data_IF_830274050666
#
_entry.id   IF_830274050666
#
_cell.length_a   1.000
_cell.length_b   1.000
_cell.length_c   1.000
_cell.angle_alpha   90.00
_cell.angle_beta   90.00
_cell.angle_gamma   90.00
#
_symmetry.space_group_name_H-M   'P 1'
#
loop_
_entity.id
_entity.type
_entity.pdbx_description
1 polymer ?
#
# COMPACT_ATOMS: atom_id res chain seq x y z
N UNK A 1 -50.21 57.91 19.26
CA UNK A 1 -49.61 57.75 20.36
C UNK A 1 -48.43 56.82 20.70
N UNK A 2 -47.35 57.09 20.38
CA UNK A 2 -45.91 56.61 20.74
C UNK A 2 -45.26 55.18 19.58
N UNK A 3 -44.31 55.90 19.02
CA UNK A 3 -42.88 54.80 18.68
C UNK A 3 -43.02 53.97 19.58
N UNK A 4 -42.21 52.68 19.03
CA UNK A 4 -41.34 52.10 19.39
C UNK A 4 -40.44 51.17 18.59
N UNK A 5 -39.16 51.40 18.27
CA UNK A 5 -38.14 50.48 17.88
C UNK A 5 -37.34 49.55 18.37
N UNK A 6 -37.93 48.29 18.09
CA UNK A 6 -36.60 47.07 18.60
C UNK A 6 -36.30 46.35 17.39
N UNK A 7 -35.16 46.45 16.86
CA UNK A 7 -34.03 45.61 16.93
C UNK A 7 -33.47 44.13 16.33
N UNK A 8 -32.74 44.00 16.36
CA UNK A 8 -31.93 42.78 15.26
C UNK A 8 -31.97 41.51 16.76
N UNK A 9 -32.36 40.13 15.69
CA UNK A 9 -31.64 38.79 16.07
C UNK A 9 -30.94 38.51 14.65
N UNK A 10 -30.16 38.72 14.28
CA UNK A 10 -29.31 37.74 12.97
C UNK A 10 -29.07 36.78 13.81
N UNK A 11 -29.69 35.82 13.52
CA UNK A 11 -28.90 34.24 14.15
C UNK A 11 -27.41 34.25 13.31
N UNK A 12 -26.71 34.08 14.08
CA UNK A 12 -25.13 33.60 14.16
C UNK A 12 -25.38 32.16 14.33
N UNK A 13 -25.54 31.05 13.64
CA UNK A 13 -24.83 30.06 13.65
C UNK A 13 -23.50 29.81 14.04
N UNK A 14 -23.03 30.13 15.06
CA UNK A 14 -21.71 29.57 15.53
C UNK A 14 -21.96 28.19 15.22
N UNK A 15 -21.20 27.51 14.08
CA UNK A 15 -20.35 26.06 13.66
C UNK A 15 -19.24 26.05 14.28
N UNK A 16 -19.25 25.42 15.70
CA UNK A 16 -18.22 25.11 16.61
C UNK A 16 -17.38 24.96 15.26
N UNK A 17 -15.73 25.61 15.23
CA UNK A 17 -14.58 24.72 15.07
C UNK A 17 -14.49 23.66 15.82
N UNK A 18 -15.05 22.39 15.47
CA UNK A 18 -14.04 21.07 15.35
C UNK A 18 -12.86 21.62 14.52
N UNK A 19 -11.91 21.06 15.37
CA UNK A 19 -10.29 20.82 14.51
C UNK A 19 -10.31 19.66 14.00
N UNK A 20 -10.81 19.33 12.76
CA UNK A 20 -10.85 18.53 11.86
C UNK A 20 -9.40 18.52 11.61
N UNK A 21 -8.16 17.44 11.68
CA UNK A 21 -6.80 17.04 11.10
C UNK A 21 -6.91 17.41 10.11
N UNK A 22 -5.13 17.79 10.21
CA UNK A 22 -4.72 18.89 9.08
C UNK A 22 -4.49 17.42 7.70
N UNK A 23 -5.27 17.71 6.81
CA UNK A 23 -5.36 17.42 5.66
C UNK A 23 -4.18 18.02 4.87
N UNK A 24 -2.98 17.50 5.24
CA UNK A 24 -2.08 17.49 4.06
C UNK A 24 -2.76 17.53 3.05
N UNK A 25 -2.95 19.11 2.35
CA UNK A 25 -3.20 19.65 0.97
C UNK A 25 -1.60 19.09 -0.21
N UNK A 26 -2.04 18.08 -0.96
CA UNK A 26 -1.04 17.35 -1.43
C UNK A 26 -0.25 18.52 -2.13
N UNK A 27 0.36 19.25 -2.00
CA UNK A 27 1.61 20.37 -2.51
C UNK A 27 2.76 19.98 -3.11
N UNK A 28 2.66 20.33 -4.53
CA UNK A 28 3.28 19.95 -5.63
C UNK A 28 4.90 20.20 -4.83
N UNK A 29 5.35 18.94 -4.61
CA UNK A 29 6.86 19.17 -4.48
C UNK A 29 7.77 19.78 -5.55
N UNK A 30 9.09 20.72 -4.29
CA UNK A 30 9.30 21.83 -5.39
C UNK A 30 10.64 21.37 -4.78
N UNK A 31 11.76 21.37 -5.81
CA UNK A 31 13.75 21.13 -5.62
C UNK A 31 14.30 20.29 -6.59
N UNK A 32 15.30 20.16 -6.45
CA UNK A 32 16.45 19.03 -7.18
C UNK A 32 15.73 17.54 -6.69
N UNK A 33 15.46 17.04 -8.15
CA UNK A 33 15.56 15.44 -7.93
C UNK A 33 16.49 14.88 -7.21
N UNK A 34 16.55 14.85 -6.01
CA UNK A 34 17.91 14.10 -5.28
C UNK A 34 18.00 12.35 -5.47
N UNK A 35 17.17 11.41 -6.06
CA UNK A 35 16.79 10.49 -6.47
C UNK A 35 17.42 9.68 -7.93
N UNK A 36 17.69 10.94 -8.59
CA UNK A 36 17.77 10.82 -9.86
C UNK A 36 18.90 9.98 -10.09
N UNK A 37 18.98 9.16 -10.51
CA UNK A 37 20.12 7.43 -11.12
C UNK A 37 20.45 7.35 -9.21
N UNK A 38 19.75 7.21 -8.71
CA UNK A 38 20.31 6.67 -7.07
C UNK A 38 19.92 5.08 -7.29
N UNK A 39 20.90 4.44 -6.46
CA UNK A 39 20.11 2.78 -6.36
C UNK A 39 19.10 2.65 -5.39
N UNK A 40 18.84 1.40 -5.40
CA UNK A 40 17.57 1.15 -4.89
C UNK A 40 17.08 -0.20 -4.46
N UNK A 41 16.59 -0.96 -3.41
CA UNK A 41 16.45 -2.43 -3.12
C UNK A 41 14.78 -2.52 -3.08
N UNK A 42 14.46 -3.76 -3.43
CA UNK A 42 12.85 -3.66 -3.71
C UNK A 42 12.60 -5.00 -2.72
N UNK A 43 11.56 -5.27 -1.68
CA UNK A 43 11.47 -6.47 -0.91
C UNK A 43 9.94 -6.45 -1.26
N UNK A 44 9.57 -7.67 -1.19
CA UNK A 44 8.21 -8.38 -1.18
C UNK A 44 7.89 -8.40 0.17
N UNK A 45 6.21 -7.67 0.06
CA UNK A 45 5.66 -7.97 1.76
C UNK A 45 5.50 -9.81 1.94
N UNK A 46 5.52 -10.48 1.30
CA UNK A 46 5.15 -12.40 0.97
C UNK A 46 6.18 -12.47 -0.11
N UNK A 47 6.70 -13.64 -0.15
CA UNK A 47 7.56 -14.27 -0.92
C UNK A 47 6.06 -14.89 -2.15
N UNK A 48 6.70 -14.95 -2.91
CA UNK A 48 5.96 -14.83 -4.58
C UNK A 48 6.95 -16.16 -4.96
N UNK A 49 8.02 -16.74 -4.56
CA UNK A 49 8.78 -17.19 -5.64
C UNK A 49 8.25 -18.78 -6.07
N UNK A 50 6.82 -19.15 -6.17
CA UNK A 50 6.17 -20.27 -5.89
C UNK A 50 4.45 -19.88 -6.60
N UNK A 51 4.89 -18.91 -6.91
CA UNK A 51 3.67 -18.06 -8.01
C UNK A 51 2.85 -18.52 -8.85
N UNK A 52 1.97 -18.78 -9.45
CA UNK A 52 1.68 -19.14 -10.72
C UNK A 52 2.42 -18.70 -11.55
N UNK A 53 2.82 -17.39 -11.44
CA UNK A 53 3.72 -16.70 -12.83
C UNK A 53 4.59 -15.45 -11.94
N UNK A 54 5.60 -15.99 -11.71
CA UNK A 54 6.66 -15.35 -10.94
C UNK A 54 7.09 -14.17 -11.32
N UNK A 55 6.69 -13.87 -12.77
CA UNK A 55 7.64 -13.14 -13.55
C UNK A 55 7.26 -11.62 -13.69
N UNK A 56 7.59 -11.15 -12.19
CA UNK A 56 8.03 -9.79 -12.22
C UNK A 56 8.45 -8.79 -14.12
N UNK A 57 8.35 -8.31 -14.46
CA UNK A 57 9.09 -7.83 -15.64
C UNK A 57 9.28 -6.24 -15.66
N UNK A 58 10.63 -5.64 -15.20
CA UNK A 58 10.57 -4.53 -15.21
C UNK A 58 11.88 -4.48 -14.35
N UNK A 59 13.38 -3.51 -14.63
CA UNK A 59 14.46 -4.21 -13.97
C UNK A 59 14.22 -3.03 -12.85
N UNK A 60 15.57 -3.52 -11.85
CA UNK A 60 15.41 -2.51 -10.56
C UNK A 60 16.19 -1.46 -11.03
N UNK A 61 16.24 -0.54 -12.18
CA UNK A 61 17.20 0.44 -12.68
C UNK A 61 16.27 1.69 -12.92
N UNK A 62 14.92 1.54 -13.14
CA UNK A 62 14.16 1.94 -13.85
C UNK A 62 13.33 3.17 -12.95
N UNK A 63 13.16 2.83 -11.65
CA UNK A 63 12.65 3.85 -10.82
C UNK A 63 13.07 5.12 -10.57
N UNK A 64 14.51 5.47 -10.82
CA UNK A 64 15.19 6.68 -10.84
C UNK A 64 15.69 6.98 -11.81
N UNK A 65 15.63 7.09 -13.00
CA UNK A 65 16.11 6.90 -14.36
C UNK A 65 15.73 8.36 -15.41
N UNK A 66 14.75 9.04 -14.95
CA UNK A 66 14.30 10.26 -15.29
C UNK A 66 13.29 9.38 -16.66
N UNK A 67 13.15 8.36 -17.24
CA UNK A 67 12.17 7.96 -18.41
C UNK A 67 10.83 7.78 -18.08
N UNK A 68 9.51 8.10 -18.54
CA UNK A 68 8.24 8.01 -18.43
C UNK A 68 7.94 7.30 -18.74
N UNK A 69 6.92 5.85 -18.55
CA UNK A 69 6.22 5.34 -19.20
C UNK A 69 5.20 5.93 -20.11
N UNK A 70 4.62 5.34 -21.15
CA UNK A 70 3.48 6.10 -21.73
C UNK A 70 2.23 5.06 -21.22
N UNK A 71 1.09 5.07 -20.82
CA UNK A 71 0.10 4.81 -19.94
C UNK A 71 -0.52 3.94 -21.14
N UNK A 72 -1.00 4.53 -22.83
CA UNK A 72 -1.71 3.54 -23.54
C UNK A 72 -0.64 2.42 -23.33
N UNK A 73 0.58 2.61 -23.41
CA UNK A 73 1.76 1.47 -24.31
C UNK A 73 2.38 0.77 -23.07
N UNK A 74 1.81 0.18 -21.29
CA UNK A 74 2.31 0.03 -20.33
C UNK A 74 3.16 -1.31 -20.32
N UNK A 75 3.20 -1.98 -21.14
CA UNK A 75 4.35 -3.25 -21.64
C UNK A 75 5.50 -2.97 -22.63
N UNK A 76 5.59 -1.15 -22.86
CA UNK A 76 6.38 -0.72 -23.48
C UNK A 76 7.78 -1.36 -22.85
N UNK A 77 8.12 -1.77 -21.44
CA UNK A 77 9.31 -1.89 -21.03
C UNK A 77 9.75 -0.44 -19.94
N UNK A 78 9.24 0.40 -20.12
CA UNK A 78 9.76 1.28 -19.62
C UNK A 78 8.64 1.49 -18.03
N UNK A 79 8.30 0.38 -17.63
CA UNK A 79 6.93 0.66 -16.56
C UNK A 79 7.33 -0.76 -15.77
N UNK A 80 7.83 -0.27 -14.20
CA UNK A 80 8.05 -1.71 -13.71
C UNK A 80 7.14 -2.39 -12.71
N UNK A 81 7.08 -3.72 -13.36
CA UNK A 81 6.05 -4.64 -13.15
C UNK A 81 6.10 -4.94 -11.82
N UNK A 82 5.37 -4.93 -10.91
CA UNK A 82 5.19 -5.61 -10.05
C UNK A 82 3.79 -6.76 -10.23
N UNK A 83 3.86 -7.98 -9.31
CA UNK A 83 2.99 -8.86 -9.20
C UNK A 83 2.48 -9.82 -8.13
N UNK A 84 1.10 -9.55 -7.42
CA UNK A 84 1.41 -10.22 -6.15
C UNK A 84 2.26 -10.08 -4.78
N UNK A 85 2.28 -10.99 -4.08
CA UNK A 85 3.45 -10.77 -2.70
C UNK A 85 2.96 -9.47 -1.79
N UNK A 86 1.50 -8.87 -1.73
CA UNK A 86 1.08 -8.39 -0.93
C UNK A 86 0.83 -6.94 -1.27
N UNK A 87 2.85 -6.33 -1.07
CA UNK A 87 3.00 -4.77 -1.63
C UNK A 87 4.35 -4.98 -1.71
N UNK A 88 5.13 -4.33 -2.17
CA UNK A 88 6.53 -3.67 -2.18
C UNK A 88 6.69 -2.36 -1.57
N UNK A 89 8.43 -2.85 -1.04
CA UNK A 89 8.80 -2.03 -0.19
C UNK A 89 10.17 -1.39 -0.92
N UNK A 90 10.29 -0.15 -1.58
CA UNK A 90 11.28 0.19 -2.50
C UNK A 90 12.24 1.19 -0.95
N UNK A 91 13.75 0.87 -0.92
CA UNK A 91 14.20 1.66 -0.29
C UNK A 91 15.36 2.20 -1.65
N UNK A 92 15.62 3.51 -1.32
CA UNK A 92 16.55 4.62 -2.02
C UNK A 92 17.71 4.87 -1.08
N UNK A 93 18.84 4.71 -1.78
CA UNK A 93 20.04 5.30 -0.93
C UNK A 93 20.09 6.52 -1.92
N UNK A 94 20.12 8.17 -0.93
CA UNK A 94 20.47 8.98 -1.84
C UNK A 94 22.14 9.31 -1.63
N UNK A 95 22.56 8.33 -0.98
CA UNK A 95 24.25 8.49 -0.87
C UNK A 95 24.97 8.76 0.29
N UNK A 96 24.27 9.89 0.63
CA UNK A 96 24.91 10.35 2.44
C UNK A 96 23.44 11.07 2.67
N UNK A 97 23.83 11.82 3.77
CA UNK A 97 22.90 12.14 4.79
C UNK A 97 22.17 13.69 3.76
N UNK A 98 21.17 14.25 3.32
CA UNK A 98 20.93 15.03 2.73
C UNK A 98 19.43 15.42 3.10
N UNK A 99 18.97 16.85 2.81
CA UNK A 99 17.75 17.52 3.79
C UNK A 99 16.71 17.09 2.28
N UNK A 100 16.08 16.23 2.76
CA UNK A 100 14.41 16.13 1.95
C UNK A 100 13.19 16.78 2.42
N UNK A 101 12.49 16.88 1.44
CA UNK A 101 11.09 17.90 1.91
C UNK A 101 10.08 17.37 0.85
N UNK A 102 10.13 16.66 0.33
CA UNK A 102 8.82 15.98 -0.89
C UNK A 102 9.58 14.92 -1.73
N UNK A 103 8.00 13.92 -2.28
CA UNK A 103 8.48 13.04 -2.88
C UNK A 103 7.62 12.71 -4.37
N UNK A 104 7.78 12.18 -5.10
CA UNK A 104 6.64 11.72 -6.24
C UNK A 104 6.75 10.23 -6.82
N UNK A 105 5.56 9.86 -6.84
CA UNK A 105 5.97 8.42 -7.53
C UNK A 105 4.58 8.32 -8.24
N UNK A 106 5.05 7.91 -9.12
CA UNK A 106 3.71 7.67 -10.94
C UNK A 106 3.48 6.26 -10.99
N UNK A 107 2.56 5.87 -10.58
CA UNK A 107 1.61 4.65 -11.59
C UNK A 107 1.05 4.73 -12.83
N UNK A 108 0.43 3.78 -13.07
CA UNK A 108 -0.95 3.67 -14.28
C UNK A 108 -2.20 3.15 -13.59
N UNK A 109 -3.00 3.21 -13.97
CA UNK A 109 -4.58 2.41 -13.62
C UNK A 109 -4.88 2.16 -15.22
N UNK A 110 -5.17 1.02 -14.67
CA UNK A 110 -5.80 -0.01 -16.21
C UNK A 110 -6.54 -1.16 -15.94
N UNK A 111 -7.68 -1.33 -15.79
CA UNK A 111 -8.12 -2.32 -15.15
C UNK A 111 -8.58 -3.43 -15.90
N UNK A 112 -8.26 -3.09 -17.59
CA UNK A 112 -8.35 -3.87 -18.64
C UNK A 112 -7.40 -4.89 -18.68
N UNK A 113 -6.04 -4.95 -17.98
CA UNK A 113 -4.78 -5.32 -17.73
C UNK A 113 -4.59 -5.69 -16.69
N UNK A 114 -5.69 -5.40 -15.58
CA UNK A 114 -5.84 -5.83 -14.22
C UNK A 114 -4.68 -4.94 -13.56
N UNK A 115 -4.46 -3.84 -13.48
CA UNK A 115 -3.26 -3.23 -12.91
C UNK A 115 -3.95 -2.10 -12.36
N UNK A 116 -3.59 -2.34 -11.08
CA UNK A 116 -4.22 -1.26 -10.18
C UNK A 116 -3.28 -0.72 -9.46
N UNK A 117 -3.74 1.28 -9.46
CA UNK A 117 -2.70 1.90 -8.46
C UNK A 117 -2.70 1.41 -7.04
N UNK A 118 -2.11 1.37 -6.24
CA UNK A 118 -2.19 1.52 -4.53
C UNK A 118 -3.24 1.86 -4.03
N UNK A 119 -3.94 1.10 -3.23
CA UNK A 119 -4.90 2.25 -1.93
C UNK A 119 -4.14 3.20 -1.31
N UNK A 120 -2.82 2.99 -0.69
CA UNK A 120 -1.57 3.89 -0.07
C UNK A 120 -0.62 3.47 -0.66
N UNK A 121 0.14 5.02 -1.14
CA UNK A 121 2.06 5.37 -0.66
C UNK A 121 2.26 5.56 0.41
N UNK A 122 2.92 5.23 1.57
CA UNK A 122 3.52 5.36 2.44
C UNK A 122 5.18 5.59 1.85
N UNK A 123 5.59 6.69 2.42
CA UNK A 123 6.68 7.44 2.34
C UNK A 123 7.19 7.43 3.80
N UNK A 124 8.53 6.78 4.16
CA UNK A 124 9.70 7.14 5.27
C UNK A 124 10.75 7.55 4.78
N UNK A 125 11.46 7.97 6.08
CA UNK A 125 12.80 8.40 5.60
C UNK A 125 13.43 8.01 6.72
N UNK A 126 14.87 7.86 6.88
CA UNK A 126 15.73 7.34 7.32
C UNK A 126 17.35 7.59 7.19
N UNK A 127 18.31 7.96 8.61
CA UNK A 127 19.83 8.34 8.17
C UNK A 127 20.60 7.11 8.05
N UNK A 128 20.18 6.12 9.30
CA UNK A 128 20.58 5.18 8.89
C UNK A 128 20.53 3.82 8.48
N UNK A 129 19.70 3.66 7.80
CA UNK A 129 18.72 2.39 7.11
C UNK A 129 17.97 1.79 8.06
N UNK A 130 17.70 1.54 9.15
CA UNK A 130 17.59 0.64 10.15
C UNK A 130 16.55 1.56 10.88
N UNK A 131 16.05 3.07 11.10
CA UNK A 131 14.99 3.21 12.17
C UNK A 131 14.29 4.41 11.16
N UNK A 132 13.32 4.14 10.87
CA UNK A 132 12.71 5.05 9.61
C UNK A 132 11.60 6.06 10.64
N UNK A 133 10.97 7.24 10.28
CA UNK A 133 10.17 8.14 10.63
C UNK A 133 9.39 8.18 8.73
N UNK A 134 7.85 8.15 9.30
CA UNK A 134 6.59 8.15 8.33
C UNK A 134 6.45 9.89 7.86
N UNK A 135 6.85 9.83 7.17
CA UNK A 135 6.40 11.67 6.66
C UNK A 135 4.83 12.00 6.07
N UNK A 136 4.74 11.15 4.78
CA UNK A 136 3.45 10.84 4.62
C UNK A 136 2.67 9.43 4.20
N UNK A 137 1.77 9.78 3.98
CA UNK A 137 0.74 8.63 3.50
C UNK A 137 -0.29 8.81 2.56
N UNK A 138 -0.27 8.45 1.21
CA UNK A 138 -0.53 9.09 0.06
C UNK A 138 -2.41 8.53 -0.39
N UNK A 139 -3.32 8.63 -0.48
CA UNK A 139 -4.36 8.06 -0.90
C UNK A 139 -4.50 7.70 -1.91
N UNK A 140 -4.81 6.38 -2.64
CA UNK A 140 -5.54 6.50 -4.25
C UNK A 140 -6.59 7.86 -4.80
N UNK A 141 -6.50 8.58 -5.63
CA UNK A 141 -7.26 9.32 -6.64
C UNK A 141 -7.94 9.26 -7.40
N UNK A 142 -7.98 7.57 -8.09
CA UNK A 142 -8.33 6.96 -8.86
C UNK A 142 -9.56 5.66 -8.50
N UNK A 143 -10.63 5.78 -9.02
CA UNK A 143 -11.24 4.48 -9.22
C UNK A 143 -11.05 3.21 -10.03
N UNK A 144 -11.06 2.13 -9.17
CA UNK A 144 -10.27 1.07 -9.49
C UNK A 144 -11.45 0.23 -11.25
N UNK A 145 -12.34 1.33 -11.34
CA UNK A 145 -13.14 0.78 -12.35
C UNK A 145 -12.58 1.45 -13.58
N UNK A 146 -11.94 2.48 -13.43
CA UNK A 146 -10.99 3.34 -14.51
C UNK A 146 -10.79 2.33 -15.51
N UNK A 147 -10.62 2.41 -16.65
CA UNK A 147 -10.69 1.30 -18.09
C UNK A 147 -9.78 2.08 -19.27
N UNK A 148 -9.51 3.40 -19.13
CA UNK A 148 -8.64 4.25 -20.22
C UNK A 148 -7.46 4.36 -19.36
N UNK A 149 -6.62 3.75 -19.68
CA UNK A 149 -4.71 3.76 -18.88
C UNK A 149 -4.77 5.14 -18.80
N UNK A 150 -4.22 5.31 -17.33
CA UNK A 150 -4.14 6.26 -16.90
C UNK A 150 -3.05 6.55 -15.99
N UNK A 151 -2.15 7.29 -16.15
CA UNK A 151 -0.76 7.65 -15.34
C UNK A 151 -1.69 8.49 -13.67
N UNK A 152 -0.80 7.89 -12.53
CA UNK A 152 -1.54 8.44 -11.42
C UNK A 152 -0.85 9.04 -10.72
N UNK A 153 -0.37 10.17 -10.59
CA UNK A 153 0.83 10.68 -9.58
C UNK A 153 0.33 10.92 -8.19
N UNK A 154 1.55 10.15 -7.50
CA UNK A 154 1.41 10.52 -5.92
C UNK A 154 2.59 11.15 -5.81
N UNK A 155 2.04 12.57 -4.63
CA UNK A 155 3.12 13.41 -4.53
C UNK A 155 2.78 13.95 -3.34
N UNK A 156 3.50 14.15 -2.42
CA UNK A 156 3.42 15.03 -1.11
C UNK A 156 4.48 16.18 -0.75
N UNK A 157 4.40 16.44 0.09
CA UNK A 157 5.43 17.83 0.80
C UNK A 157 5.60 17.45 2.32
N UNK A 158 6.73 17.31 2.64
CA UNK A 158 6.46 16.63 4.25
C UNK A 158 6.81 18.11 4.98
N UNK A 159 5.99 19.27 4.07
CA UNK A 159 5.84 20.35 4.99
C UNK A 159 7.56 20.68 5.91
N UNK A 160 8.26 20.61 5.83
CA UNK A 160 9.59 20.43 6.44
C UNK A 160 10.43 20.23 5.30
N UNK A 161 11.90 20.16 5.53
CA UNK A 161 13.01 19.59 5.28
C UNK A 161 13.15 18.45 6.74
N UNK A 162 13.87 17.23 6.44
CA UNK A 162 14.72 16.63 7.12
C UNK A 162 15.74 15.38 6.90
N UNK A 163 16.78 15.28 7.50
CA UNK A 163 17.66 14.43 6.80
C UNK A 163 17.39 13.41 6.99
N UNK A 164 17.61 13.06 5.97
CA UNK A 164 17.69 11.44 5.26
C UNK A 164 18.77 10.79 4.30
N UNK A 165 18.90 9.35 4.61
CA UNK A 165 19.65 8.96 3.54
C UNK A 165 19.36 8.04 2.48
N UNK A 166 18.25 7.45 3.33
CA UNK A 166 17.37 6.40 2.88
C UNK A 166 16.08 6.72 2.93
N UNK A 167 15.14 6.82 1.80
CA UNK A 167 13.98 7.10 1.46
C UNK A 167 12.99 6.30 1.28
N UNK A 168 11.86 5.48 1.73
CA UNK A 168 10.89 4.08 1.71
C UNK A 168 10.30 4.42 1.04
N UNK A 169 9.74 3.56 0.36
CA UNK A 169 8.50 3.95 -0.54
C UNK A 169 7.28 2.32 -0.58
N UNK A 170 6.52 2.51 0.21
CA UNK A 170 5.86 0.92 0.64
C UNK A 170 3.92 1.52 -0.21
N UNK A 171 3.95 0.29 -0.79
CA UNK A 171 2.20 0.48 -1.29
C UNK A 171 2.09 -0.97 -1.48
N UNK A 172 0.54 -1.06 -1.48
CA UNK A 172 0.35 -2.68 -1.39
C UNK A 172 -0.09 -3.52 -2.98
N UNK A 173 0.49 -4.14 -3.61
CA UNK A 173 0.16 -4.70 -4.82
C UNK A 173 -1.17 -5.68 -5.15
N UNK A 174 -2.50 -5.48 -5.80
CA UNK A 174 -3.34 -6.30 -5.40
C UNK A 174 -3.24 -7.22 -6.34
N UNK A 175 -3.21 -6.98 -7.53
CA UNK A 175 -3.11 -8.08 -8.54
C UNK A 175 -1.83 -7.75 -9.66
N UNK A 176 -1.52 -6.43 -10.36
CA UNK A 176 -0.22 -5.79 -10.80
C UNK A 176 -0.24 -4.52 -10.62
N UNK A 177 0.77 -3.74 -10.01
CA UNK A 177 0.69 -2.67 -9.56
C UNK A 177 2.06 -2.11 -11.12
N UNK A 178 2.11 -1.03 -11.82
CA UNK A 178 2.81 -0.56 -12.96
C UNK A 178 3.50 1.03 -12.08
N UNK A 179 5.07 0.93 -12.09
CA UNK A 179 5.65 2.02 -11.67
C UNK A 179 6.34 2.45 -12.61
N UNK A 180 6.38 3.98 -12.93
CA UNK A 180 7.88 4.26 -13.88
C UNK A 180 8.88 5.26 -13.13
N UNK A 181 8.53 5.66 -12.10
CA UNK A 181 9.84 6.75 -11.39
C UNK A 181 9.16 7.35 -10.10
N UNK A 182 10.04 7.09 -9.72
CA UNK A 182 10.09 7.90 -7.80
C UNK A 182 11.00 9.06 -7.78
N UNK A 183 10.61 9.79 -7.43
CA UNK A 183 11.53 10.61 -7.34
C UNK A 183 11.32 11.60 -5.51
N UNK A 184 12.74 11.79 -5.23
CA UNK A 184 12.72 12.48 -4.05
C UNK A 184 13.05 14.42 -4.17
N UNK A 185 12.69 15.28 -3.74
CA UNK A 185 12.86 16.25 -3.92
C UNK A 185 13.75 17.00 -2.30
N UNK A 186 14.57 18.06 -2.39
CA UNK A 186 15.15 18.46 -1.40
C UNK A 186 16.21 19.23 -1.87
N UNK A 187 17.73 19.44 -1.12
CA UNK A 187 18.89 19.75 -1.17
C UNK A 187 19.89 18.66 -0.69
N UNK A 188 20.81 18.58 -1.19
CA UNK A 188 21.97 17.62 -1.00
C UNK A 188 22.86 18.31 0.31
N UNK A 189 23.06 19.44 0.77
CA UNK A 189 23.46 20.04 2.11
C UNK A 189 22.35 19.41 3.00
N UNK A 190 22.54 18.87 4.34
CA UNK A 190 21.77 18.75 5.45
C UNK A 190 21.46 19.69 6.23
N UNK A 191 22.43 20.28 6.06
CA UNK A 191 22.49 22.45 7.14
C UNK A 191 21.41 22.05 8.25
N UNK A 192 20.22 23.05 7.98
CA UNK A 192 19.40 23.34 9.05
C UNK A 192 18.29 22.27 8.91
N UNK A 193 18.22 20.97 8.22
CA UNK A 193 17.49 19.88 8.13
C UNK A 193 17.10 19.84 9.37
N UNK A 194 16.18 19.36 10.12
CA UNK A 194 15.29 18.21 10.69
C UNK A 194 16.26 17.10 11.14
N UNK A 195 16.41 16.63 12.38
CA UNK A 195 16.27 15.57 13.22
C UNK A 195 15.25 14.48 12.73
N UNK A 196 15.25 13.46 12.13
CA UNK A 196 14.10 12.22 12.35
C UNK A 196 13.73 11.92 13.75
N UNK A 197 12.45 12.00 13.95
CA UNK A 197 11.73 10.63 15.50
C UNK A 197 11.40 9.33 14.66
N UNK A 198 12.25 8.43 14.71
CA UNK A 198 11.37 7.30 14.37
C UNK A 198 10.09 6.86 14.75
N UNK A 199 9.29 6.51 14.19
CA UNK A 199 8.10 5.48 14.52
C UNK A 199 7.67 4.88 15.60
N UNK A 200 7.42 4.95 16.58
CA UNK A 200 7.29 3.74 17.23
C UNK A 200 6.80 2.00 16.55
N UNK A 201 7.74 1.08 17.05
CA UNK A 201 7.30 -0.28 15.83
C UNK A 201 5.96 -0.47 16.60
N UNK A 202 4.93 -0.78 15.56
CA UNK A 202 3.88 -1.17 16.55
C UNK A 202 3.94 -2.76 16.69
N UNK A 203 3.39 -2.95 17.81
CA UNK A 203 3.73 -4.91 17.76
C UNK A 203 2.07 -5.19 17.71
N UNK A 204 2.05 -5.83 16.03
CA UNK A 204 1.07 -6.61 15.53
C UNK A 204 0.54 -7.49 16.91
N UNK A 205 -0.42 -6.88 17.88
CA UNK A 205 -0.98 -8.02 18.74
C UNK A 205 -2.16 -8.92 17.84
N UNK A 206 -1.89 -10.27 17.99
CA UNK A 206 -2.91 -11.13 17.70
C UNK A 206 -2.54 -12.05 16.34
N UNK A 207 -1.15 -11.71 15.93
CA UNK A 207 -0.31 -12.62 14.82
C UNK A 207 0.03 -13.28 15.74
N UNK A 208 -0.03 -14.87 15.15
CA UNK A 208 0.90 -15.90 15.84
C UNK A 208 1.93 -16.24 14.93
N UNK A 209 3.21 -15.97 15.25
CA UNK A 209 4.45 -16.27 14.44
C UNK A 209 4.63 -17.55 14.18
N UNK A 210 4.19 -18.65 14.58
CA UNK A 210 4.40 -19.97 13.96
C UNK A 210 2.99 -20.66 14.59
N UNK A 211 2.02 -20.63 15.02
CA UNK A 211 0.93 -20.78 15.50
C UNK A 211 1.29 -21.89 16.43
N UNK A 212 2.30 -21.93 17.10
CA UNK A 212 2.73 -22.97 18.53
C UNK A 212 1.85 -22.23 19.18
N UNK A 213 1.02 -23.19 20.26
CA UNK A 213 0.22 -22.98 20.62
C UNK A 213 -1.76 -22.81 20.59
N UNK A 214 -1.98 -22.88 19.14
CA UNK A 214 -3.30 -22.67 19.18
C UNK A 214 -3.91 -23.69 19.01
N UNK A 215 -2.70 -24.93 18.76
CA UNK A 215 -3.26 -26.22 18.91
C UNK A 215 -4.02 -26.70 17.18
N UNK A 216 -4.24 -25.44 16.55
CA UNK A 216 -4.62 -25.89 14.62
C UNK A 216 -2.98 -25.54 13.99
N UNK A 217 -2.33 -26.61 12.71
CA UNK A 217 -1.79 -26.29 12.75
C UNK A 217 -1.90 -26.36 10.63
N UNK A 218 -3.19 -27.11 10.48
CA UNK A 218 -3.46 -27.11 8.90
C UNK A 218 -5.06 -26.40 8.82
N UNK A 219 -4.70 -24.99 8.40
CA UNK A 219 -6.20 -24.62 8.68
C UNK A 219 -6.57 -24.56 7.27
N UNK A 220 -7.84 -25.12 6.69
CA UNK A 220 -7.92 -24.71 5.68
C UNK A 220 -9.00 -23.61 5.59
N UNK A 221 -9.04 -22.88 4.30
CA UNK A 221 -9.97 -21.34 4.31
C UNK A 221 -11.18 -22.02 3.66
N UNK A 222 -12.52 -21.44 4.03
CA UNK A 222 -14.10 -21.90 3.13
C UNK A 222 -13.92 -20.17 3.02
N UNK A 223 -14.97 -20.00 1.59
CA UNK A 223 -15.76 -18.23 1.65
C UNK A 223 -16.96 -18.85 2.18
N UNK A 224 -17.81 -18.43 3.09
CA UNK A 224 -19.03 -18.60 3.97
C UNK A 224 -19.91 -17.34 3.70
N UNK A 225 -21.22 -17.03 3.64
CA UNK A 225 -22.48 -15.79 3.25
C UNK A 225 -22.89 -16.32 2.80
N UNK A 226 -23.73 -15.09 2.01
CA UNK A 226 -24.96 -15.31 1.22
C UNK A 226 -24.39 -14.58 -0.10
N UNK A 227 -24.68 -15.69 -1.34
CA UNK A 227 -24.44 -15.23 -2.88
C UNK A 227 -25.78 -16.32 -3.43
N UNK A 228 -26.30 -15.22 -3.70
CA UNK A 228 -27.98 -15.72 -4.28
C UNK A 228 -27.31 -16.24 -5.58
N UNK A 229 -26.65 -16.04 -6.59
CA UNK A 229 -26.28 -16.18 -7.78
C UNK A 229 -25.87 -17.49 -7.81
N UNK A 230 -25.16 -17.46 -7.31
CA UNK A 230 -24.10 -19.23 -7.04
C UNK A 230 -23.83 -19.44 -5.68
N UNK A 231 -25.45 -20.23 -4.70
CA UNK A 231 -25.41 -20.92 -3.25
C UNK A 231 -24.29 -21.60 -3.21
N UNK A 232 -23.63 -22.07 -3.84
CA UNK A 232 -22.93 -23.65 -3.60
C UNK A 232 -21.55 -23.28 -3.73
N UNK A 233 -21.05 -22.03 -3.67
CA UNK A 233 -20.12 -21.41 -2.86
C UNK A 233 -20.06 -20.90 -1.50
N UNK A 234 -21.34 -20.65 -1.42
CA UNK A 234 -21.03 -20.37 0.27
C UNK A 234 -21.59 -21.13 1.51
N UNK A 235 -22.92 -22.22 0.46
CA UNK A 235 -23.28 -22.62 0.81
C UNK A 235 -23.07 -24.36 1.61
N UNK A 236 -22.31 -24.37 1.84
CA UNK A 236 -21.30 -25.45 2.53
C UNK A 236 -21.58 -26.39 3.67
N UNK A 237 -22.14 -27.96 3.15
CA UNK A 237 -22.52 -28.92 3.84
C UNK A 237 -21.15 -29.81 4.30
N UNK A 238 -21.37 -30.29 5.48
CA UNK A 238 -20.51 -31.02 6.06
C UNK A 238 -19.87 -32.43 5.37
N UNK A 239 -20.50 -32.43 3.99
CA UNK A 239 -20.27 -33.47 3.37
C UNK A 239 -18.90 -33.15 2.11
N UNK A 240 -18.98 -31.51 1.89
CA UNK A 240 -18.30 -30.81 1.07
C UNK A 240 -16.83 -31.47 2.10
N UNK A 241 -16.58 -30.89 3.78
CA UNK A 241 -16.04 -30.76 3.96
C UNK A 241 -15.04 -32.24 4.36
N UNK A 242 -15.53 -33.25 4.49
CA UNK A 242 -15.52 -34.52 4.99
C UNK A 242 -14.22 -34.87 4.13
N UNK A 243 -14.14 -34.81 2.74
CA UNK A 243 -12.78 -35.05 1.97
C UNK A 243 -11.46 -34.26 2.31
N UNK A 244 -11.66 -33.00 2.69
CA UNK A 244 -10.70 -31.99 3.52
C UNK A 244 -10.30 -32.44 4.56
N UNK A 245 -11.35 -32.91 5.49
CA UNK A 245 -10.78 -32.84 7.02
C UNK A 245 -9.94 -34.46 7.35
N UNK A 246 -10.73 -35.58 6.82
CA UNK A 246 -10.62 -36.54 6.78
C UNK A 246 -10.44 -37.26 5.75
N UNK A 247 -8.93 -38.29 6.29
CA UNK A 247 -8.70 -39.41 5.21
C UNK A 247 -9.28 -40.77 5.73
N UNK A 248 -10.30 -41.42 4.47
CA UNK A 248 -10.94 -42.53 5.10
C UNK A 248 -10.58 -43.97 4.69
N UNK A 249 -10.51 -44.80 5.25
CA UNK A 249 -10.41 -46.14 4.66
C UNK A 249 -11.17 -46.92 4.11
N UNK A 250 -11.16 -47.90 3.30
CA UNK A 250 -11.87 -48.90 2.70
C UNK A 250 -13.55 -48.84 3.20
N UNK A 251 -13.39 -49.16 4.58
CA UNK A 251 -14.81 -49.56 5.64
C UNK A 251 -15.34 -47.88 5.74
N UNK A 252 -15.07 -46.96 5.36
CA UNK A 252 -15.40 -45.67 5.02
C UNK A 252 -15.18 -44.73 6.89
N UNK A 253 -14.64 -45.28 7.64
CA UNK A 253 -13.43 -44.98 8.83
C UNK A 253 -12.85 -43.74 9.39
N UNK A 254 -12.50 -42.50 9.37
CA UNK A 254 -12.12 -41.84 9.60
C UNK A 254 -10.35 -42.59 10.46
N UNK A 255 -8.97 -42.17 9.17
CA UNK A 255 -8.11 -42.79 9.96
C UNK A 255 -6.81 -42.01 10.28
N UNK A 256 -7.25 -40.64 9.61
CA UNK A 256 -6.03 -39.47 9.79
C UNK A 256 -7.17 -37.83 9.06
N UNK A 257 -6.29 -37.19 9.25
CA UNK A 257 -6.80 -35.44 9.03
C UNK A 257 -5.96 -34.88 7.98
N UNK A 258 -5.91 -34.20 6.72
CA UNK A 258 -5.56 -33.17 6.14
C UNK A 258 -5.51 -31.77 6.85
N UNK A 259 -6.79 -31.79 6.93
CA UNK A 259 -6.65 -30.20 7.89
C UNK A 259 -6.98 -30.27 8.73
N UNK A 260 -6.69 -29.54 10.16
CA UNK A 260 -7.21 -30.17 11.91
C UNK A 260 -8.20 -29.00 11.98
N UNK A 261 -8.38 -27.79 11.48
CA UNK A 261 -8.90 -26.69 11.35
C UNK A 261 -10.00 -26.10 9.92
N UNK A 262 -10.94 -25.36 10.34
CA UNK A 262 -11.56 -24.63 9.02
C UNK A 262 -11.97 -23.23 9.31
N UNK A 263 -11.19 -22.02 8.40
CA UNK A 263 -11.59 -20.82 8.67
C UNK A 263 -12.57 -20.64 8.06
N UNK A 264 -13.25 -20.05 8.55
CA UNK A 264 -14.75 -19.14 7.38
C UNK A 264 -14.06 -17.88 6.99
N UNK A 265 -13.93 -17.89 5.66
CA UNK A 265 -13.97 -16.15 5.49
C UNK A 265 -15.47 -16.10 4.74
N UNK A 266 -16.02 -15.12 5.77
CA UNK A 266 -17.14 -13.86 4.69
C UNK A 266 -17.01 -13.33 4.33
N UNK A 267 -17.67 -13.46 2.77
CA UNK A 267 -18.28 -12.55 1.37
C UNK A 267 -19.28 -11.80 1.58
#
# INVERSE_FOLDING_TARGET
MKRKVISAIMSIFLLSALSGDAVCAAGKASGTNLALNKKYTIVSGAANDYSYTPEEKGSKDQLTDGVHGDPANCYSGLWSHFIRGVSRTITLDLGAVMAVDGFEATFIQNKRFGIYCPQELVISVSEDGISYMTLNTISNSVDNTVEIPTSVVYNASAGKSYKARYVRFYFDVQVNTFLDEIKVFGREDAGNALEITPDEKVEEKSYYDNGEGVGSKDIICFHNGYNPDEELFVNNKKDVFKPYISYVDKDGKMIDTMFDAVMFLTL
#
